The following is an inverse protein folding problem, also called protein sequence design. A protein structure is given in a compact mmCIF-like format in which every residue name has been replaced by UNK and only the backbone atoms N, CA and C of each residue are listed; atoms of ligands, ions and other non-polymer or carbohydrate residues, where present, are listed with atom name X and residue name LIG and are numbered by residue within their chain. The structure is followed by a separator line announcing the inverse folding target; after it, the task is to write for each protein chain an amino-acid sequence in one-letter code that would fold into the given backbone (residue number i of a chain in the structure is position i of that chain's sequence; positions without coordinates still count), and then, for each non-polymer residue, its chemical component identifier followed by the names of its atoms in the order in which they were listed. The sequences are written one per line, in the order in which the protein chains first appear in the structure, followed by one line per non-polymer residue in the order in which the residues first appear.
data_IF_158385711207
#
_entry.id   IF_158385711207
#
_cell.length_a   1.000
_cell.length_b   1.000
_cell.length_c   1.000
_cell.angle_alpha   90.00
_cell.angle_beta   90.00
_cell.angle_gamma   90.00
#
_symmetry.space_group_name_H-M   'P 1'
#
loop_
_entity.id
_entity.type
_entity.pdbx_description
1 polymer ?
#
# COMPACT_ATOMS: atom_id res chain seq x y z
N UNK A 1 -5.51 -19.26 23.19
CA UNK A 1 -4.47 -20.04 22.72
C UNK A 1 -3.57 -18.30 21.79
N UNK A 2 -2.23 -18.58 22.61
CA UNK A 2 -1.38 -17.38 22.18
C UNK A 2 -1.68 -17.46 20.22
N UNK A 3 -1.69 -16.79 19.61
CA UNK A 3 -1.33 -16.59 18.58
C UNK A 3 0.16 -16.65 17.71
N UNK A 4 0.32 -17.73 17.32
CA UNK A 4 1.88 -18.07 16.88
C UNK A 4 2.20 -16.98 15.47
N UNK A 5 2.38 -15.79 15.76
CA UNK A 5 3.01 -14.78 15.01
C UNK A 5 4.07 -14.51 15.10
N UNK A 6 5.46 -14.19 14.17
CA UNK A 6 6.47 -13.91 14.02
C UNK A 6 6.79 -13.01 13.11
N UNK A 7 7.84 -12.09 13.06
CA UNK A 7 8.54 -11.05 12.40
C UNK A 7 8.97 -11.84 11.29
N UNK A 8 9.26 -11.89 10.46
CA UNK A 8 9.88 -12.86 9.54
C UNK A 8 10.94 -11.41 8.27
N UNK A 9 11.74 -11.99 6.97
CA UNK A 9 12.37 -10.77 6.55
C UNK A 9 11.52 -10.76 5.20
N UNK A 10 11.89 -10.24 4.19
CA UNK A 10 11.05 -10.43 2.89
C UNK A 10 10.35 -9.08 2.68
N UNK A 11 9.30 -8.40 3.34
CA UNK A 11 8.91 -7.80 3.03
C UNK A 11 7.35 -7.91 1.90
N UNK A 12 7.42 -7.33 0.85
CA UNK A 12 6.27 -8.06 0.06
C UNK A 12 6.49 -9.17 -0.54
N UNK A 13 7.37 -9.41 -1.03
CA UNK A 13 8.11 -10.71 -1.11
C UNK A 13 8.09 -12.02 -0.65
N UNK A 14 7.68 -11.98 0.57
CA UNK A 14 7.80 -12.62 1.97
C UNK A 14 6.38 -13.58 1.30
N UNK A 15 5.28 -13.24 1.07
CA UNK A 15 4.25 -14.27 0.74
C UNK A 15 4.66 -15.20 -0.35
N UNK A 16 4.09 -16.46 -0.45
CA UNK A 16 4.15 -17.24 -2.04
C UNK A 16 3.22 -16.21 -2.86
N UNK A 17 4.21 -16.51 -4.26
CA UNK A 17 3.70 -15.84 -5.55
C UNK A 17 3.93 -14.52 -5.68
N UNK A 18 4.33 -13.85 -5.05
CA UNK A 18 4.73 -12.14 -4.93
C UNK A 18 6.13 -12.13 -5.53
N UNK A 19 5.94 -11.12 -6.61
CA UNK A 19 7.69 -10.87 -7.09
C UNK A 19 7.10 -9.27 -6.89
N UNK A 20 8.85 -8.23 -6.34
CA UNK A 20 8.57 -6.75 -6.59
C UNK A 20 9.54 -6.06 -7.27
N UNK A 21 9.72 -4.84 -7.68
CA UNK A 21 10.62 -4.24 -8.37
C UNK A 21 10.66 -2.70 -8.17
N UNK A 22 11.97 -2.53 -8.60
CA UNK A 22 11.79 -0.66 -8.74
C UNK A 22 12.89 0.22 -9.57
N UNK A 23 12.61 0.81 -10.57
CA UNK A 23 13.32 1.47 -11.51
C UNK A 23 13.46 2.95 -11.14
N UNK A 24 14.52 3.42 -11.64
CA UNK A 24 14.67 5.04 -12.19
C UNK A 24 13.86 5.17 -14.02
N UNK A 25 13.01 5.39 -14.08
CA UNK A 25 12.42 5.60 -15.25
C UNK A 25 12.79 7.28 -16.20
N UNK A 26 12.94 8.11 -15.13
CA UNK A 26 13.27 9.44 -15.66
C UNK A 26 11.73 10.26 -14.90
N UNK A 27 10.81 10.08 -14.45
CA UNK A 27 9.91 10.63 -13.77
C UNK A 27 10.34 11.69 -12.59
N UNK A 28 11.43 11.36 -12.01
CA UNK A 28 12.74 12.06 -10.67
C UNK A 28 13.49 12.77 -11.62
N UNK A 29 13.91 13.67 -11.57
CA UNK A 29 15.71 14.30 -12.06
C UNK A 29 16.54 13.50 -11.17
N UNK A 30 16.43 13.27 -10.13
CA UNK A 30 18.04 12.50 -9.75
C UNK A 30 17.79 10.93 -10.29
N UNK A 31 18.71 10.49 -10.92
CA UNK A 31 19.02 9.37 -11.86
C UNK A 31 19.05 8.46 -10.88
N UNK A 32 19.47 8.55 -9.42
CA UNK A 32 20.26 7.84 -8.27
C UNK A 32 19.23 7.30 -7.19
N UNK A 33 18.02 7.91 -7.75
CA UNK A 33 16.29 7.65 -7.06
C UNK A 33 15.22 6.71 -8.03
N UNK A 34 14.95 5.61 -7.58
CA UNK A 34 13.97 4.90 -8.38
C UNK A 34 12.87 5.72 -8.40
N UNK A 35 12.29 5.54 -9.15
CA UNK A 35 10.39 6.38 -9.17
C UNK A 35 9.73 5.54 -10.26
N UNK A 36 9.42 4.05 -10.21
CA UNK A 36 8.71 3.48 -10.47
C UNK A 36 9.08 1.75 -9.93
N UNK A 37 8.01 1.59 -9.25
CA UNK A 37 7.38 0.51 -8.54
C UNK A 37 6.64 -0.72 -9.32
N UNK A 38 7.15 -1.91 -9.03
CA UNK A 38 5.98 -2.90 -9.48
C UNK A 38 6.19 -3.62 -8.67
N UNK A 39 4.42 -4.30 -8.01
CA UNK A 39 4.28 -5.50 -7.03
C UNK A 39 3.69 -6.67 -8.24
N UNK A 40 3.88 -7.92 -8.07
CA UNK A 40 2.97 -8.57 -8.76
C UNK A 40 3.36 -10.35 -8.27
N UNK A 41 1.62 -10.40 -8.19
CA UNK A 41 1.52 -11.54 -8.20
C UNK A 41 1.14 -12.73 -9.23
N UNK A 42 1.60 -13.89 -8.93
CA UNK A 42 1.52 -14.65 -10.20
C UNK A 42 0.13 -14.99 -10.56
N UNK A 43 -1.03 -15.30 -9.54
CA UNK A 43 -1.95 -15.49 -9.88
C UNK A 43 -3.29 -13.95 -9.77
N UNK A 44 -4.18 -14.36 -10.07
CA UNK A 44 -5.11 -13.38 -9.86
C UNK A 44 -5.39 -13.46 -8.06
N UNK A 45 -5.55 -12.24 -7.47
CA UNK A 45 -5.60 -11.92 -6.15
C UNK A 45 -6.92 -11.72 -5.60
N UNK A 46 -7.39 -11.92 -4.49
CA UNK A 46 -8.61 -10.88 -3.79
C UNK A 46 -8.28 -9.55 -3.52
N UNK A 47 -8.58 -8.54 -3.61
CA UNK A 47 -8.01 -7.34 -3.45
C UNK A 47 -9.06 -6.44 -2.88
N UNK A 48 -8.49 -5.49 -1.80
CA UNK A 48 -9.02 -4.27 -0.96
C UNK A 48 -8.26 -3.28 -1.15
N UNK A 49 -9.16 -2.02 -1.21
CA UNK A 49 -8.44 -0.86 -0.64
C UNK A 49 -8.96 0.35 0.05
N UNK A 50 -8.57 0.71 0.56
CA UNK A 50 -9.20 2.08 1.33
C UNK A 50 -8.45 3.32 0.79
N UNK A 51 -9.03 4.84 0.84
CA UNK A 51 -8.38 5.70 -0.03
C UNK A 51 -9.05 6.96 0.91
N UNK A 52 -7.68 8.31 0.35
CA UNK A 52 -8.34 9.43 1.65
C UNK A 52 -9.68 9.89 1.69
N UNK A 53 -10.20 10.17 2.29
CA UNK A 53 -11.66 11.46 1.78
C UNK A 53 -11.33 12.57 1.77
N UNK A 54 -9.96 12.93 1.20
CA UNK A 54 -10.49 14.14 0.56
C UNK A 54 -11.22 14.50 -0.26
N UNK A 55 -11.62 15.48 -0.32
CA UNK A 55 -12.99 15.63 -1.40
C UNK A 55 -12.38 15.75 -3.01
N UNK A 56 -11.10 16.32 -3.02
CA UNK A 56 -9.79 16.17 -4.18
C UNK A 56 -9.11 15.10 -4.42
N UNK A 57 -9.23 14.18 -4.94
CA UNK A 57 -9.04 13.00 -5.00
C UNK A 57 -7.65 12.45 -6.17
N UNK A 58 -6.50 11.78 -5.94
CA UNK A 58 -5.72 11.63 -7.25
C UNK A 58 -6.36 11.25 -8.59
N UNK A 59 -6.01 11.44 -10.05
CA UNK A 59 -6.47 10.36 -10.84
C UNK A 59 -6.16 8.75 -10.55
N UNK A 60 -5.33 8.53 -10.51
CA UNK A 60 -4.89 7.06 -9.69
C UNK A 60 -5.96 6.42 -9.00
N UNK A 61 -6.65 6.85 -7.66
CA UNK A 61 -7.74 6.69 -7.00
C UNK A 61 -8.80 6.19 -7.73
N UNK A 62 -9.16 7.03 -8.93
CA UNK A 62 -10.74 6.81 -9.30
C UNK A 62 -10.89 5.62 -10.40
N UNK A 63 -9.07 5.12 -11.08
CA UNK A 63 -8.50 4.21 -11.79
C UNK A 63 -8.99 2.64 -10.73
N UNK A 64 -7.61 2.66 -10.11
CA UNK A 64 -8.25 2.18 -8.92
C UNK A 64 -9.01 1.14 -8.31
N UNK A 65 -10.35 2.53 -8.09
CA UNK A 65 -11.58 1.76 -7.46
C UNK A 65 -12.15 0.95 -8.65
N UNK A 66 -12.26 1.85 -9.65
CA UNK A 66 -12.99 0.93 -11.06
C UNK A 66 -12.14 -0.36 -11.66
N UNK A 67 -10.97 -0.01 -11.58
CA UNK A 67 -10.70 -1.69 -11.78
C UNK A 67 -10.78 -3.02 -10.78
N UNK A 68 -10.73 -2.71 -9.11
CA UNK A 68 -11.08 -3.67 -8.21
C UNK A 68 -12.09 -3.55 -8.08
N UNK A 69 -13.15 -3.17 -8.72
CA UNK A 69 -14.78 -3.30 -8.41
C UNK A 69 -14.93 -4.66 -8.44
N UNK A 70 -14.62 -5.54 -9.20
CA UNK A 70 -14.62 -7.09 -9.19
C UNK A 70 -14.00 -7.62 -7.69
N UNK A 71 -13.45 -6.74 -7.16
CA UNK A 71 -12.59 -7.68 -5.67
C UNK A 71 -11.64 -8.24 -5.86
N UNK A 72 -10.58 -8.13 -7.27
CA UNK A 72 -9.40 -8.69 -7.66
C UNK A 72 -8.76 -7.94 -8.37
N UNK A 73 -7.39 -8.05 -7.90
CA UNK A 73 -6.37 -7.64 -8.58
C UNK A 73 -5.21 -8.42 -9.33
N UNK A 74 -4.05 -8.46 -9.87
CA UNK A 74 -3.10 -9.16 -10.27
C UNK A 74 -1.83 -8.15 -9.85
N UNK A 75 -1.64 -7.13 -9.70
CA UNK A 75 -0.44 -5.76 -9.66
C UNK A 75 -1.13 -4.83 -9.09
N UNK A 76 0.24 -4.08 -8.67
CA UNK A 76 0.21 -2.68 -7.74
C UNK A 76 1.53 -2.04 -8.94
N UNK A 77 0.95 -1.02 -9.77
CA UNK A 77 2.62 -0.18 -10.03
C UNK A 77 2.09 0.98 -9.19
N UNK A 78 3.25 1.66 -8.99
CA UNK A 78 3.78 3.41 -8.05
C UNK A 78 4.40 4.20 -8.88
N UNK A 79 3.93 5.23 -9.40
CA UNK A 79 5.25 6.07 -9.60
C UNK A 79 5.48 7.17 -8.45
N UNK A 80 6.72 7.43 -8.26
CA UNK A 80 6.72 9.04 -7.09
C UNK A 80 7.40 9.92 -8.19
N UNK A 81 7.68 11.18 -7.45
CA UNK A 81 8.01 12.45 -8.33
C UNK A 81 6.88 12.87 -9.02
N UNK A 82 6.11 12.57 -9.31
CA UNK A 82 4.41 13.24 -9.54
C UNK A 82 3.10 12.92 -9.09
N UNK A 83 2.46 13.48 -8.34
CA UNK A 83 1.10 12.99 -7.87
C UNK A 83 -0.14 12.76 -8.69
N UNK A 84 -0.14 12.78 -9.88
CA UNK A 84 -0.78 13.03 -10.74
C UNK A 84 -2.36 13.27 -10.14
N UNK A 85 -2.46 14.41 -9.76
CA UNK A 85 -3.76 15.27 -9.27
C UNK A 85 -3.61 16.84 -9.80
N UNK A 86 -4.84 17.04 -10.15
CA UNK A 86 -5.26 18.24 -10.73
C UNK A 86 -4.65 18.31 -12.46
N UNK A 87 -4.21 17.13 -12.80
CA UNK A 87 -4.22 17.35 -14.31
C UNK A 87 -5.62 16.49 -15.22
N UNK A 88 -5.78 17.99 -16.36
CA UNK A 88 -6.88 17.33 -17.26
C UNK A 88 -6.78 15.82 -17.45
N UNK A 89 -5.89 15.94 -17.93
CA UNK A 89 -5.50 14.25 -18.39
C UNK A 89 -5.43 12.82 -17.39
N UNK A 90 -6.04 13.23 -16.42
CA UNK A 90 -4.88 12.34 -15.08
C UNK A 90 -5.28 11.05 -15.64
N UNK A 91 -7.29 10.75 -15.63
CA UNK A 91 -7.18 9.26 -15.85
C UNK A 91 -6.95 8.68 -17.18
N UNK A 92 -6.84 9.40 -18.10
CA UNK A 92 -5.73 8.46 -19.29
C UNK A 92 -4.68 8.24 -18.86
N UNK A 93 -3.64 9.06 -18.32
CA UNK A 93 -2.29 8.41 -17.38
C UNK A 93 -2.60 7.17 -16.80
N UNK A 94 -3.42 7.38 -15.95
CA UNK A 94 -3.32 6.70 -15.04
C UNK A 94 -3.91 5.39 -15.65
N UNK A 95 -5.09 5.35 -16.64
CA UNK A 95 -5.16 3.96 -17.44
C UNK A 95 -4.12 3.52 -17.94
N UNK A 96 -3.19 4.85 -18.66
CA UNK A 96 -1.80 4.33 -19.04
C UNK A 96 -1.27 3.69 -19.02
N UNK A 97 -0.90 4.00 -17.43
CA UNK A 97 0.19 3.03 -16.72
C UNK A 97 -0.47 1.59 -16.61
N UNK A 98 -1.81 1.90 -16.56
CA UNK A 98 -2.13 -0.05 -16.79
C UNK A 98 -2.09 -0.29 -18.02
N UNK A 99 -2.50 0.09 -18.87
CA UNK A 99 -2.20 -0.77 -20.54
C UNK A 99 -0.71 -1.23 -20.38
N UNK A 100 0.52 -0.31 -20.31
CA UNK A 100 1.70 -0.62 -20.09
C UNK A 100 2.32 -1.72 -19.43
N UNK A 101 1.61 -1.72 -18.23
CA UNK A 101 2.29 -2.97 -17.48
C UNK A 101 1.30 -3.91 -17.83
N UNK A 102 -0.09 -4.22 -18.24
CA UNK A 102 -0.79 -5.26 -19.00
C UNK A 102 0.19 -5.67 -20.22
N UNK A 103 0.10 -5.37 -20.67
CA UNK A 103 1.20 -5.59 -22.21
C UNK A 103 2.68 -6.49 -21.83
N UNK A 104 3.37 -5.38 -21.02
CA UNK A 104 4.67 -6.06 -20.66
C UNK A 104 4.70 -7.42 -19.66
N UNK A 105 3.74 -7.48 -18.54
CA UNK A 105 3.51 -8.42 -17.88
C UNK A 105 2.53 -9.84 -18.31
N UNK A 106 2.13 -9.72 -19.49
CA UNK A 106 1.23 -10.37 -19.91
C UNK A 106 -0.37 -10.39 -18.88
N UNK A 107 -0.64 -9.82 -18.01
CA UNK A 107 -1.79 -9.63 -17.30
C UNK A 107 -2.66 -8.43 -18.13
N UNK A 108 -4.07 -8.53 -17.30
CA UNK A 108 -5.70 -7.47 -17.70
C UNK A 108 -4.99 -6.33 -17.33
N UNK A 109 -5.15 -5.22 -17.62
CA UNK A 109 -5.06 -3.67 -17.25
C UNK A 109 -6.14 -3.62 -16.22
N UNK A 110 -7.42 -4.26 -16.28
CA UNK A 110 -8.04 -3.99 -15.28
C UNK A 110 -7.91 -4.62 -13.61
N UNK A 111 -6.65 -5.46 -14.02
CA UNK A 111 -6.27 -5.96 -12.22
C UNK A 111 -4.72 -5.71 -12.25
N UNK A 112 -4.94 -4.13 -12.50
CA UNK A 112 -3.83 -3.09 -12.13
C UNK A 112 -4.68 -2.13 -10.85
N UNK A 113 -4.04 -2.29 -9.63
CA UNK A 113 -4.06 -1.44 -8.47
C UNK A 113 -2.67 -0.28 -9.15
N UNK A 114 -3.49 1.22 -9.23
CA UNK A 114 -2.48 2.18 -10.22
C UNK A 114 -2.65 3.23 -8.97
N UNK A 115 -1.02 3.91 -8.54
CA UNK A 115 -0.88 4.34 -7.44
C UNK A 115 0.40 5.65 -7.82
N UNK A 116 -0.10 7.05 -7.64
CA UNK A 116 0.98 7.78 -7.68
C UNK A 116 1.29 8.78 -6.73
N UNK A 117 2.99 9.28 -6.33
CA UNK A 117 2.70 10.10 -5.11
C UNK A 117 3.77 10.94 -5.58
N UNK A 118 3.83 12.60 -5.07
CA UNK A 118 4.76 13.55 -5.67
C UNK A 118 4.46 14.75 -5.30
N UNK A 119 4.72 15.41 -6.29
CA UNK A 119 4.05 17.23 -6.64
C UNK A 119 2.73 17.14 -7.32
N UNK A 120 1.88 18.22 -7.12
CA UNK A 120 0.40 18.28 -7.41
C UNK A 120 0.13 19.34 -8.36
N UNK A 121 -0.53 18.87 -9.57
CA UNK A 121 -0.57 20.11 -10.30
C UNK A 121 0.43 19.99 -11.98
N UNK A 122 1.25 19.27 -11.78
CA UNK A 122 2.25 18.93 -12.55
C UNK A 122 1.57 17.79 -13.62
N UNK A 123 2.11 18.36 -15.04
CA UNK A 123 1.67 16.78 -16.37
C UNK A 123 2.47 15.92 -16.11
N UNK A 124 1.69 14.98 -15.64
CA UNK A 124 2.59 13.38 -15.99
C UNK A 124 2.83 13.21 -17.57
N UNK A 125 3.81 12.68 -17.53
CA UNK A 125 4.17 11.59 -18.99
C UNK A 125 4.11 10.37 -19.21
N UNK A 126 3.43 9.48 -20.10
CA UNK A 126 3.60 7.90 -19.99
C UNK A 126 5.21 7.97 -20.75
N UNK A 127 5.44 8.93 -21.54
CA UNK A 127 6.69 8.79 -22.28
C UNK A 127 8.00 7.59 -21.50
N UNK A 128 8.44 8.11 -20.20
CA UNK A 128 9.42 7.53 -19.80
C UNK A 128 9.29 6.01 -18.98
N UNK A 129 7.61 6.14 -18.67
CA UNK A 129 7.10 4.97 -18.22
C UNK A 129 7.02 4.00 -19.51
N UNK A 130 6.51 4.35 -20.13
CA UNK A 130 6.97 3.30 -21.82
C UNK A 130 8.27 2.80 -22.05
N UNK A 131 9.28 3.63 -22.09
CA UNK A 131 10.67 3.18 -22.24
C UNK A 131 10.73 2.64 -21.20
N UNK A 132 10.83 2.81 -20.09
CA UNK A 132 11.34 1.94 -18.96
C UNK A 132 10.77 0.90 -18.44
N UNK A 133 9.48 0.41 -18.97
CA UNK A 133 8.13 -0.72 -18.42
C UNK A 133 8.76 -2.35 -18.52
N UNK A 134 9.58 -2.48 -19.73
CA UNK A 134 10.65 -3.58 -19.64
C UNK A 134 11.39 -3.98 -19.13
N UNK A 135 12.32 -2.95 -18.57
CA UNK A 135 13.33 -2.85 -17.47
C UNK A 135 12.89 -3.17 -16.50
N UNK A 136 11.53 -2.47 -16.11
CA UNK A 136 10.76 -2.85 -14.83
C UNK A 136 9.98 -4.20 -14.41
N UNK A 137 9.55 -4.54 -15.32
CA UNK A 137 9.56 -6.11 -15.56
C UNK A 137 10.08 -6.98 -15.04
N UNK A 138 11.53 -6.66 -15.79
CA UNK A 138 12.76 -7.90 -15.64
C UNK A 138 13.34 -7.48 -14.60
N UNK A 139 13.22 -6.39 -13.41
CA UNK A 139 13.20 -5.99 -12.60
C UNK A 139 12.73 -7.17 -11.22
N UNK A 140 12.20 -7.34 -11.32
CA UNK A 140 11.35 -8.33 -10.08
C UNK A 140 11.60 -9.23 -9.89
N UNK A 141 11.78 -9.37 -8.82
CA UNK A 141 12.43 -10.55 -7.90
C UNK A 141 11.50 -11.29 -6.44
N UNK A 142 11.57 -12.51 -6.41
CA UNK A 142 10.70 -12.64 -5.10
C UNK A 142 11.84 -12.36 -3.83
N UNK A 143 12.97 -12.40 -4.07
CA UNK A 143 13.92 -12.13 -3.06
C UNK A 143 13.75 -10.95 -2.24
N UNK A 144 14.34 -10.83 -1.15
CA UNK A 144 13.54 -9.26 -0.46
C UNK A 144 14.34 -7.90 -1.01
N UNK A 145 15.57 -8.53 -1.66
CA UNK A 145 15.55 -6.89 -2.81
C UNK A 145 14.54 -6.51 -3.65
N UNK A 146 13.93 -7.34 -3.96
CA UNK A 146 12.30 -7.23 -4.99
C UNK A 146 11.75 -5.72 -4.12
N UNK A 147 11.18 -6.47 -2.89
CA UNK A 147 10.81 -5.39 -1.75
C UNK A 147 11.36 -3.97 -1.52
N UNK A 148 13.17 -4.38 -1.49
CA UNK A 148 13.55 -3.00 -0.88
C UNK A 148 13.62 -2.16 -2.16
N UNK A 149 13.68 -2.58 -3.32
CA UNK A 149 13.92 -1.97 -4.40
C UNK A 149 12.13 -0.85 -4.86
N UNK A 150 10.74 -1.60 -4.50
CA UNK A 150 9.77 -1.24 -4.49
C UNK A 150 9.51 -0.43 -3.44
N UNK A 151 10.09 -0.89 -2.59
CA UNK A 151 9.70 0.58 -1.00
C UNK A 151 11.08 1.87 -1.44
N UNK A 152 12.12 1.76 -1.65
CA UNK A 152 12.63 2.70 -2.53
C UNK A 152 12.26 3.55 -3.89
N UNK A 153 11.30 2.92 -4.74
CA UNK A 153 10.52 3.49 -5.73
C UNK A 153 10.00 4.40 -5.21
N UNK A 154 9.35 4.46 -4.48
CA UNK A 154 7.76 4.95 -3.90
C UNK A 154 7.99 6.02 -2.81
N UNK A 155 9.02 6.13 -2.34
CA UNK A 155 9.66 7.45 -1.01
C UNK A 155 9.99 8.31 -2.56
N UNK A 156 9.44 9.71 -1.77
CA UNK A 156 9.40 11.46 -2.15
C UNK A 156 10.54 11.87 -1.22
N UNK A 157 9.95 12.34 0.25
CA UNK A 157 10.69 12.83 1.21
C UNK A 157 10.87 12.37 2.07
N UNK A 158 10.18 10.78 2.11
CA UNK A 158 10.86 9.74 3.17
C UNK A 158 12.50 9.87 3.56
N UNK A 159 12.46 10.09 4.49
CA UNK A 159 14.34 9.31 5.54
C UNK A 159 14.54 8.24 5.24
N UNK A 160 13.24 7.29 5.62
CA UNK A 160 13.79 5.89 5.47
C UNK A 160 12.95 4.84 4.92
N UNK A 161 13.23 3.88 4.84
CA UNK A 161 12.08 2.64 3.68
C UNK A 161 11.50 2.39 5.05
N UNK A 162 10.40 1.70 4.69
CA UNK A 162 9.32 1.27 5.80
C UNK A 162 8.62 -0.21 5.10
N UNK A 163 8.95 -1.14 5.60
CA UNK A 163 8.90 -2.53 5.32
C UNK A 163 8.62 -3.40 6.47
N UNK A 164 7.86 -4.35 6.18
CA UNK A 164 7.74 -5.65 7.15
C UNK A 164 7.03 -6.85 6.56
N UNK A 165 7.42 -7.80 7.21
CA UNK A 165 6.56 -8.82 6.94
C UNK A 165 6.73 -9.86 8.50
N UNK A 166 5.44 -10.62 8.03
CA UNK A 166 4.98 -11.61 9.75
C UNK A 166 4.67 -13.13 8.65
N UNK A 167 4.95 -14.49 9.55
CA UNK A 167 4.55 -15.28 9.72
C UNK A 167 2.97 -15.62 10.43
N UNK A 168 2.07 -16.45 10.19
CA UNK A 168 0.73 -16.59 10.97
C UNK A 168 0.43 -17.39 10.77
N UNK A 169 -0.82 -18.66 11.13
CA UNK A 169 -1.90 -19.81 10.69
C UNK A 169 -2.81 -19.19 10.45
N UNK A 170 -3.47 -20.20 9.66
CA UNK A 170 -4.74 -20.14 9.31
C UNK A 170 -5.35 -21.58 8.52
N UNK A 171 -6.02 -22.37 9.65
CA UNK A 171 -6.63 -23.57 9.70
C UNK A 171 -5.70 -24.39 9.68
N UNK A 172 -4.06 -24.59 9.90
CA UNK A 172 -3.29 -25.32 9.84
C UNK A 172 -2.28 -25.21 9.40
N UNK A 173 -2.64 -24.32 8.34
CA UNK A 173 -1.49 -23.46 7.01
C UNK A 173 -0.64 -22.28 7.37
N UNK A 174 0.38 -22.48 6.86
CA UNK A 174 1.51 -21.53 7.65
C UNK A 174 1.10 -20.31 6.14
N UNK A 175 0.66 -19.08 6.71
CA UNK A 175 0.81 -17.62 5.58
C UNK A 175 1.30 -16.93 5.92
N UNK A 176 1.73 -15.84 5.21
CA UNK A 176 2.50 -14.97 5.19
C UNK A 176 1.96 -13.36 4.90
N UNK A 177 2.19 -12.57 5.47
CA UNK A 177 1.70 -11.05 4.95
C UNK A 177 3.08 -9.94 5.12
N UNK A 178 3.07 -9.13 4.14
CA UNK A 178 4.36 -8.33 3.84
C UNK A 178 3.12 -7.12 3.48
N UNK A 179 4.35 -5.84 3.90
CA UNK A 179 3.71 -4.90 3.56
C UNK A 179 5.14 -3.48 3.50
N UNK A 180 5.37 -2.70 2.46
CA UNK A 180 5.49 -1.91 2.62
C UNK A 180 4.93 -0.42 2.44
N UNK A 181 5.38 0.75 3.01
CA UNK A 181 4.80 1.84 3.09
C UNK A 181 5.56 3.20 2.61
N UNK A 182 5.38 4.10 2.68
CA UNK A 182 5.48 5.69 2.24
C UNK A 182 5.01 6.92 2.87
N UNK A 183 5.26 7.77 3.51
CA UNK A 183 4.90 8.83 4.16
C UNK A 183 5.90 9.24 5.33
N UNK A 184 5.48 10.49 5.84
CA UNK A 184 6.76 10.93 6.73
C UNK A 184 5.83 12.35 6.96
N UNK A 185 5.39 12.78 6.70
CA UNK A 185 4.17 14.29 6.49
C UNK A 185 3.77 14.83 5.22
N UNK A 186 2.68 16.10 5.16
CA UNK A 186 2.81 16.53 3.74
C UNK A 186 3.57 17.83 4.16
N UNK A 187 4.57 17.79 3.28
CA UNK A 187 4.94 19.24 3.29
C UNK A 187 3.86 20.22 2.43
N UNK A 188 3.74 21.47 3.07
CA UNK A 188 3.05 22.07 2.92
C UNK A 188 3.75 22.95 1.03
N UNK A 189 3.72 23.36 0.42
CA UNK A 189 2.14 23.12 -0.41
C UNK A 189 1.23 21.92 -1.14
N UNK A 190 2.51 21.17 -1.93
CA UNK A 190 2.02 20.07 -3.37
C UNK A 190 2.56 18.78 -2.25
N UNK A 191 2.41 17.94 -1.55
CA UNK A 191 2.99 16.55 -1.55
C UNK A 191 1.94 15.30 -1.16
N UNK A 192 2.11 14.79 -1.56
CA UNK A 192 1.51 13.54 -1.20
C UNK A 192 1.72 12.56 0.10
N UNK A 193 1.48 12.00 0.90
CA UNK A 193 2.31 11.86 2.26
C UNK A 193 1.98 10.27 2.20
N UNK A 194 0.89 9.61 2.30
CA UNK A 194 1.03 7.94 2.32
C UNK A 194 0.61 7.30 1.90
N UNK A 195 1.15 6.49 1.11
CA UNK A 195 0.92 4.88 0.33
C UNK A 195 0.99 3.82 1.01
N UNK A 196 0.47 2.92 1.64
CA UNK A 196 0.52 1.54 2.37
C UNK A 196 0.17 0.61 1.09
N UNK A 197 1.22 -0.25 0.94
CA UNK A 197 0.63 -1.92 0.12
C UNK A 197 1.20 -3.15 0.41
N UNK A 198 0.33 -4.09 0.82
CA UNK A 198 0.36 -5.06 1.67
C UNK A 198 0.29 -6.29 0.63
N UNK A 199 0.62 -7.33 0.78
CA UNK A 199 0.59 -8.64 0.33
C UNK A 199 0.61 -9.71 1.26
N UNK A 200 -0.31 -10.48 0.87
CA UNK A 200 -0.50 -11.73 1.64
C UNK A 200 -0.31 -13.41 0.67
N UNK A 201 -0.65 -14.37 0.93
CA UNK A 201 -0.78 -15.23 0.13
C UNK A 201 -1.93 -16.25 1.36
N UNK A 202 -2.29 -15.61 2.12
CA UNK A 202 -3.67 -16.29 2.70
C UNK A 202 -5.12 -16.00 1.28
N UNK A 203 -5.45 -17.29 1.83
CA UNK A 203 -6.83 -17.51 1.09
C UNK A 203 -8.00 -16.45 1.93
N UNK A 204 -8.94 -15.34 1.22
CA UNK A 204 -9.72 -14.84 1.78
C UNK A 204 -10.67 -14.31 0.78
N UNK A 205 -11.99 -14.25 1.09
CA UNK A 205 -12.94 -13.89 -0.09
C UNK A 205 -12.47 -12.20 -0.28
N UNK A 206 -12.78 -11.31 -1.35
CA UNK A 206 -13.21 -10.19 -1.12
C UNK A 206 -13.73 -9.31 -0.08
N UNK A 207 -14.75 -10.08 -0.13
CA UNK A 207 -15.73 -9.34 0.74
C UNK A 207 -15.22 -9.20 2.25
N UNK A 208 -14.20 -10.26 2.65
CA UNK A 208 -13.92 -10.67 3.65
C UNK A 208 -12.77 -9.60 4.04
N UNK A 209 -11.64 -9.50 3.01
CA UNK A 209 -10.71 -8.63 2.67
C UNK A 209 -11.20 -7.22 2.74
N UNK A 210 -11.96 -6.99 2.37
CA UNK A 210 -12.66 -5.21 2.36
C UNK A 210 -12.97 -4.98 4.01
N UNK A 211 -13.74 -5.94 4.40
CA UNK A 211 -14.03 -5.75 6.05
C UNK A 211 -12.90 -5.64 6.41
N UNK A 212 -12.02 -6.46 6.80
CA UNK A 212 -10.71 -6.73 7.51
C UNK A 212 -9.77 -5.29 7.84
N UNK A 213 -9.99 -4.76 6.14
CA UNK A 213 -9.37 -3.99 5.84
C UNK A 213 -9.96 -2.34 6.30
N UNK A 214 -11.18 -2.37 6.14
CA UNK A 214 -11.95 -1.19 6.39
C UNK A 214 -11.71 -1.13 8.33
N UNK A 215 -11.95 -1.82 8.54
CA UNK A 215 -11.84 -1.63 10.15
C UNK A 215 -10.53 -1.90 10.79
N UNK A 216 -9.69 -2.45 10.37
CA UNK A 216 -8.07 -2.34 10.57
C UNK A 216 -8.08 -0.71 10.66
N UNK A 217 -8.27 -0.07 9.11
CA UNK A 217 -7.83 1.61 8.90
C UNK A 217 -8.14 2.40 10.17
N UNK A 218 -9.37 2.22 11.08
CA UNK A 218 -10.07 2.95 11.93
C UNK A 218 -9.08 3.24 13.00
N UNK A 219 -8.18 1.81 13.35
CA UNK A 219 -7.64 1.34 14.35
C UNK A 219 -6.18 1.92 14.23
N UNK A 220 -5.71 2.47 13.14
CA UNK A 220 -4.35 2.47 12.64
C UNK A 220 -4.55 3.78 11.83
N UNK A 221 -4.11 4.00 10.41
CA UNK A 221 -3.74 5.42 9.63
C UNK A 221 -4.72 6.15 9.72
N UNK A 222 -6.13 5.80 10.06
CA UNK A 222 -7.23 7.00 10.49
C UNK A 222 -6.63 7.60 11.85
N UNK A 223 -5.51 6.94 12.90
CA UNK A 223 -5.32 7.72 14.27
C UNK A 223 -3.95 9.01 13.83
N UNK A 224 -3.32 8.67 12.92
CA UNK A 224 -1.97 9.03 12.38
C UNK A 224 -2.65 10.70 12.47
N UNK A 225 -2.10 11.51 12.77
CA UNK A 225 -1.71 13.07 12.51
C UNK A 225 -0.53 13.33 12.03
N UNK A 226 -0.27 13.72 11.33
CA UNK A 226 1.12 14.72 10.49
C UNK A 226 1.00 15.90 10.16
N UNK A 227 1.40 17.02 10.29
CA UNK A 227 0.91 18.39 9.92
C UNK A 227 -0.47 18.57 9.96
N UNK A 228 -1.45 17.90 10.92
CA UNK A 228 -2.76 18.01 10.45
C UNK A 228 -3.65 18.31 8.93
N UNK A 229 -2.86 18.12 8.04
CA UNK A 229 -3.50 18.34 6.35
C UNK A 229 -3.71 16.66 6.30
N UNK A 230 -4.76 16.69 5.36
CA UNK A 230 -5.11 15.48 4.51
C UNK A 230 -4.38 15.81 3.13
N UNK A 231 -3.84 14.53 2.59
CA UNK A 231 -3.75 14.27 1.01
C UNK A 231 -4.90 13.83 0.04
N UNK A 232 -4.22 14.19 -0.68
CA UNK A 232 -5.04 13.73 -2.34
C UNK A 232 -4.93 12.11 -2.29
N UNK A 233 -3.86 11.55 -2.24
CA UNK A 233 -3.63 10.78 -2.92
C UNK A 233 -3.32 9.46 -2.00
N UNK A 234 -3.57 9.65 -0.47
CA UNK A 234 -3.47 8.51 0.65
C UNK A 234 -4.09 7.23 -0.11
N UNK A 235 -3.52 6.18 0.12
CA UNK A 235 -4.06 4.80 -0.59
C UNK A 235 -3.35 3.75 0.15
N UNK A 236 -4.64 2.45 0.94
CA UNK A 236 -3.81 1.31 1.61
C UNK A 236 -4.51 0.31 0.55
N UNK A 237 -3.72 -0.12 0.32
CA UNK A 237 -3.97 -1.80 -0.61
C UNK A 237 -3.80 -2.95 -0.28
N UNK A 238 -4.21 -4.04 -0.45
CA UNK A 238 -3.88 -5.45 -0.33
C UNK A 238 -4.30 -6.40 -1.49
N UNK A 239 -3.22 -7.61 -1.50
CA UNK A 239 -3.83 -8.35 -2.10
C UNK A 239 -3.55 -9.46 -1.65
N UNK A 240 -4.73 -10.41 -1.40
CA UNK A 240 -4.33 -11.93 -1.21
C UNK A 240 -4.81 -12.86 -2.35
N UNK A 241 -3.50 -13.51 -2.44
CA UNK A 241 -3.66 -14.44 -3.90
C UNK A 241 -3.94 -15.88 -3.39
N UNK A 242 -4.07 -16.16 -2.17
CA UNK A 242 -4.48 -17.45 -1.85
C UNK A 242 -3.73 -18.40 -1.79
N UNK A 243 -2.53 -18.59 -2.30
CA UNK A 243 -1.47 -19.71 -2.58
C UNK A 243 -0.54 -20.68 -1.37
N UNK A 244 -0.85 -20.19 0.09
CA UNK A 244 -1.02 -20.78 1.25
C UNK A 244 -1.88 -21.69 1.28
N UNK A 245 -2.79 -21.95 0.46
CA UNK A 245 -4.15 -22.97 0.28
C UNK A 245 -4.37 -23.37 1.82
N UNK A 246 -4.82 -22.16 2.88
CA UNK A 246 -5.74 -22.47 3.74
C UNK A 246 -7.08 -22.90 3.59
N UNK A 247 -8.37 -23.18 4.43
CA UNK A 247 -9.53 -22.92 3.87
C UNK A 247 -9.68 -21.66 3.49
N UNK A 248 -10.66 -21.21 3.03
CA UNK A 248 -10.91 -19.77 2.48
C UNK A 248 -12.00 -19.12 3.79
N UNK A 249 -11.70 -18.03 3.91
CA UNK A 249 -12.18 -17.32 4.79
C UNK A 249 -13.54 -16.36 4.38
N UNK A 250 -14.50 -16.82 4.32
CA UNK A 250 -15.74 -16.47 4.27
C UNK A 250 -16.50 -15.78 5.12
N UNK A 251 -16.21 -15.73 6.07
CA UNK A 251 -17.15 -15.64 7.40
C UNK A 251 -16.13 -15.06 8.54
N UNK A 252 -17.04 -14.34 9.55
CA UNK A 252 -16.30 -14.04 10.64
C UNK A 252 -16.45 -15.53 11.71
N UNK A 253 -14.84 -15.34 12.07
CA UNK A 253 -14.62 -16.36 12.95
C UNK A 253 -13.15 -16.72 13.25
N UNK A 254 -12.62 -17.58 14.00
CA UNK A 254 -11.46 -17.83 14.34
C UNK A 254 -10.07 -17.56 13.51
N UNK A 255 -10.30 -17.94 11.81
CA UNK A 255 -9.57 -18.03 11.14
C UNK A 255 -9.39 -15.95 10.39
N UNK A 256 -10.91 -15.98 10.32
CA UNK A 256 -10.96 -14.24 10.52
C UNK A 256 -10.31 -13.32 11.47
N UNK A 257 -9.95 -13.63 12.80
CA UNK A 257 -9.60 -13.16 13.50
C UNK A 257 -8.43 -13.13 13.61
N UNK A 258 -8.01 -14.26 13.06
CA UNK A 258 -6.23 -14.53 12.74
C UNK A 258 -5.56 -13.82 11.98
N UNK A 259 -6.24 -13.42 10.66
CA UNK A 259 -6.01 -13.15 9.61
C UNK A 259 -6.23 -11.09 10.59
N UNK A 260 -7.26 -10.65 10.65
CA UNK A 260 -7.08 -9.71 11.37
C UNK A 260 -6.20 -9.44 12.11
N UNK A 261 -5.56 -9.62 13.22
CA UNK A 261 -4.66 -9.54 13.64
C UNK A 261 -2.80 -9.58 13.29
N UNK A 262 -3.00 -10.50 12.34
CA UNK A 262 -1.75 -10.35 11.30
C UNK A 262 -2.12 -9.06 10.43
N UNK A 263 -2.84 -8.38 10.55
CA UNK A 263 -3.12 -7.30 9.33
C UNK A 263 -2.62 -6.49 10.36
N UNK A 264 -3.60 -6.42 11.62
CA UNK A 264 -2.88 -5.06 12.48
C UNK A 264 -1.42 -5.05 12.77
N UNK A 265 -0.90 -5.99 12.76
CA UNK A 265 0.69 -6.07 13.38
C UNK A 265 1.13 -5.71 12.08
N UNK A 266 1.23 -5.58 10.68
CA UNK A 266 1.52 -4.87 9.46
C UNK A 266 1.41 -4.06 9.47
N UNK A 267 -0.34 -3.24 9.60
CA UNK A 267 -0.36 -1.98 9.68
C UNK A 267 -0.02 -1.11 10.97
N UNK A 268 0.29 -1.55 11.84
CA UNK A 268 0.55 -0.87 13.28
C UNK A 268 1.65 -0.63 13.09
N UNK A 269 2.52 -1.74 12.46
CA UNK A 269 4.21 -1.46 12.33
C UNK A 269 4.54 -0.14 11.67
N UNK A 270 3.53 -0.12 10.44
CA UNK A 270 3.71 0.85 9.20
C UNK A 270 3.90 2.21 9.71
N UNK A 271 2.23 2.08 10.37
CA UNK A 271 1.59 3.15 10.92
C UNK A 271 2.16 4.34 11.73
N UNK A 272 3.21 3.57 12.95
CA UNK A 272 4.26 3.83 13.63
C UNK A 272 5.74 4.15 13.04
N UNK A 273 6.18 3.79 11.94
CA UNK A 273 6.96 4.08 10.98
C UNK A 273 7.13 5.32 10.20
N UNK A 274 5.67 5.77 9.78
CA UNK A 274 5.59 6.64 9.03
C UNK A 274 5.33 7.95 9.85
N UNK A 275 4.75 7.77 10.85
CA UNK A 275 4.67 8.62 12.49
C UNK A 275 5.94 8.58 12.75
N UNK A 276 6.93 8.47 12.84
CA UNK A 276 8.13 8.38 13.55
C UNK A 276 9.13 9.09 12.25
N UNK A 277 9.04 8.66 11.14
CA UNK A 277 9.60 9.65 9.86
C UNK A 277 9.10 10.69 9.95
N UNK A 278 8.49 11.44 10.55
CA UNK A 278 7.56 12.89 10.25
C UNK A 278 8.61 13.81 9.84
N UNK A 279 8.49 14.61 8.85
CA UNK A 279 9.31 15.73 8.27
C UNK A 279 9.96 16.36 9.54
N UNK A 280 11.37 16.52 9.81
CA UNK A 280 11.59 17.20 10.78
C UNK A 280 11.58 16.48 12.77
N UNK A 281 10.68 15.36 12.41
CA UNK A 281 9.99 15.11 13.92
C UNK A 281 10.92 14.32 14.50
N UNK A 282 11.71 14.30 15.79
CA UNK A 282 12.55 14.13 17.03
C UNK A 282 12.09 12.94 17.57
N UNK A 283 10.78 13.14 17.96
CA UNK A 283 9.72 12.30 19.06
C UNK A 283 8.45 11.67 18.67
N UNK A 284 8.28 10.57 18.08
CA UNK A 284 6.67 9.94 18.38
C UNK A 284 6.06 10.27 19.55
N UNK A 285 4.56 11.01 19.43
CA UNK A 285 4.15 11.01 20.49
C UNK A 285 2.78 10.25 20.38
N UNK A 286 2.38 8.82 21.68
CA UNK A 286 1.61 8.69 21.29
C UNK A 286 0.73 9.36 22.43
N UNK A 287 -0.83 8.61 22.31
CA UNK A 287 -1.77 9.09 23.10
C UNK A 287 -2.83 8.09 23.81
N UNK A 288 -2.68 7.51 24.51
CA UNK A 288 -3.51 6.20 25.10
C UNK A 288 -4.43 7.07 26.07
N UNK A 289 -5.84 6.13 25.72
CA UNK A 289 -7.14 7.11 26.64
C UNK A 289 -7.81 5.65 26.97
N UNK A 290 -7.88 5.99 28.15
CA UNK A 290 -8.61 4.52 29.14
C UNK A 290 -9.99 5.40 29.93
N UNK A 291 -10.60 4.66 30.30
CA UNK A 291 -11.98 4.85 30.46
C UNK A 291 -13.10 5.56 29.89
N UNK A 292 -13.06 5.95 28.66
CA UNK A 292 -13.77 6.26 27.82
C UNK A 292 -15.02 5.68 27.62
N UNK A 293 -16.33 6.08 27.38
CA UNK A 293 -17.64 5.30 27.06
C UNK A 293 -16.90 4.13 25.87
N UNK A 294 -16.52 4.28 25.07
CA UNK A 294 -16.58 3.45 23.62
C UNK A 294 -15.33 3.83 22.89
N UNK A 295 -14.93 3.22 22.44
CA UNK A 295 -14.06 3.06 21.07
C UNK A 295 -14.03 4.29 20.64
N UNK A 296 -15.03 4.52 20.09
CA UNK A 296 -15.25 6.42 19.30
C UNK A 296 -14.39 7.21 19.91
N UNK A 297 -15.40 7.39 21.30
CA UNK A 297 -15.07 8.70 21.99
C UNK A 297 -14.05 8.86 22.26
N UNK A 298 -12.64 7.34 22.80
CA UNK A 298 -11.52 7.11 23.05
C UNK A 298 -10.94 7.90 21.79
N UNK A 299 -10.93 7.51 20.58
CA UNK A 299 -10.36 7.85 19.52
C UNK A 299 -10.24 9.63 19.33
N UNK A 300 -11.78 10.25 19.55
CA UNK A 300 -12.11 11.72 19.85
C UNK A 300 -11.04 12.48 20.54
N UNK A 301 -10.85 11.82 22.06
CA UNK A 301 -10.22 12.63 23.03
C UNK A 301 -8.94 12.45 22.31
N UNK A 302 -8.70 10.83 21.78
CA UNK A 302 -7.02 11.11 21.58
C UNK A 302 -6.43 11.65 20.13
N UNK A 303 -7.32 11.95 18.98
CA UNK A 303 -7.20 12.97 18.35
C UNK A 303 -7.27 14.46 18.61
N UNK A 304 -7.69 14.73 19.59
CA UNK A 304 -8.29 16.29 19.91
C UNK A 304 -6.76 17.03 20.94
N UNK A 305 -6.15 15.65 21.14
CA UNK A 305 -4.30 16.10 22.11
C UNK A 305 -3.39 15.75 21.10
N UNK A 306 -3.24 15.21 19.93
CA UNK A 306 -2.00 15.02 19.07
C UNK A 306 -2.22 16.12 17.54
#
# INVERSE_FOLDING_TARGET
GEMNMKTINGGVCAPMGFKAGGIHCGIRKSKEKKDLALILSDVRAAAASVYTQNLVKGAPIDVTRANIADGYAQAIICNSGNANTCNADGIEIAQGMCHLLAEAAGIAASDVIVASTGVIGQPLSLAPMAAGMDALVSSLSADPSGSKDASAAIMTTDLVEKEIAVEFSLGGKTCKMGGIAKGSGMIHPNMATMLVFITTDAAISPAMLQKALSADIQDTFNMISVDGDTSTNDMVSVMANGLARNPVIEAEGGDYEAFAAALNTVTTYLCKAIAKDGEGATKLLECAVSGAKDKAAARTVAKAVI
#
